data_IF_000880263973
#
_entry.id   IF_000880263973
#
_cell.length_a   1.000
_cell.length_b   1.000
_cell.length_c   1.000
_cell.angle_alpha   90.00
_cell.angle_beta   90.00
_cell.angle_gamma   90.00
#
_symmetry.space_group_name_H-M   'P 1'
#
loop_
_entity.id
_entity.type
_entity.pdbx_description
1 polymer ?
#
# COMPACT_ATOMS: atom_id res chain seq x y z
N UNK A 1 -18.61 0.63 -3.62
CA UNK A 1 -17.34 -0.58 -3.53
C UNK A 1 -18.22 -1.18 -2.41
N UNK A 2 -18.13 -2.78 -2.82
CA UNK A 2 -18.98 -4.05 -1.60
C UNK A 2 -17.79 -4.50 -0.34
N UNK A 3 -16.97 -4.78 -0.93
CA UNK A 3 -15.99 -5.18 0.75
C UNK A 3 -14.95 -4.08 0.25
N UNK A 4 -14.12 -3.69 1.42
CA UNK A 4 -12.56 -3.16 1.16
C UNK A 4 -12.29 -4.14 1.87
N UNK A 5 -10.89 -4.61 1.78
CA UNK A 5 -9.99 -4.96 2.80
C UNK A 5 -8.68 -4.49 2.80
N UNK A 6 -8.30 -3.69 3.89
CA UNK A 6 -7.16 -3.08 4.59
C UNK A 6 -5.99 -4.27 4.33
N UNK A 7 -5.02 -3.91 4.32
CA UNK A 7 -4.55 -5.12 4.46
C UNK A 7 -2.96 -4.38 4.80
N UNK A 8 -2.69 -4.44 6.11
CA UNK A 8 -1.22 -3.94 6.58
C UNK A 8 -0.12 -5.16 6.50
N UNK A 9 0.47 -5.49 5.51
CA UNK A 9 1.19 -5.99 5.07
C UNK A 9 2.76 -7.00 5.73
N UNK A 10 2.68 -5.72 7.05
CA UNK A 10 3.77 -5.73 7.96
C UNK A 10 3.50 -5.13 8.91
N UNK A 11 3.78 -4.88 10.66
CA UNK A 11 3.96 -4.10 11.58
C UNK A 11 5.22 -4.22 12.42
N UNK A 12 5.70 -3.37 12.46
CA UNK A 12 7.58 -3.79 12.85
C UNK A 12 6.68 -3.01 14.47
N UNK A 13 7.89 -3.74 15.42
CA UNK A 13 8.00 -3.54 16.54
C UNK A 13 8.55 -2.09 17.07
N UNK A 14 9.36 -1.34 16.23
CA UNK A 14 9.61 -0.34 15.92
C UNK A 14 8.54 1.16 16.38
N UNK A 15 8.97 2.10 17.04
CA UNK A 15 7.73 3.09 17.50
C UNK A 15 6.50 2.67 17.21
N UNK A 16 6.55 1.39 18.34
CA UNK A 16 4.94 0.65 18.24
C UNK A 16 3.99 1.62 18.66
N UNK A 17 4.08 2.80 19.33
CA UNK A 17 2.71 3.69 19.81
C UNK A 17 2.64 4.76 18.91
N UNK A 18 3.20 4.72 17.87
CA UNK A 18 2.95 5.86 17.17
C UNK A 18 2.56 5.58 15.69
N UNK A 19 3.11 3.81 15.58
CA UNK A 19 2.30 3.28 14.48
C UNK A 19 1.08 2.77 14.84
N UNK A 20 0.62 2.66 16.35
CA UNK A 20 -0.80 2.02 16.52
C UNK A 20 -1.88 3.54 16.19
N UNK A 21 -0.97 5.01 16.46
CA UNK A 21 -1.90 5.68 16.04
C UNK A 21 -2.01 6.32 14.97
N UNK A 22 -1.11 6.16 14.16
CA UNK A 22 -1.70 5.94 12.42
C UNK A 22 -2.40 5.14 12.03
N UNK A 23 -2.01 3.43 12.49
CA UNK A 23 -3.21 2.80 12.48
C UNK A 23 -4.35 3.29 12.61
N UNK A 24 -4.91 4.14 13.79
CA UNK A 24 -5.86 4.64 14.82
C UNK A 24 -6.59 5.96 13.23
N UNK A 25 -5.60 6.64 12.70
CA UNK A 25 -6.26 7.88 12.02
C UNK A 25 -6.45 6.96 10.90
N UNK A 26 -5.92 6.23 9.99
CA UNK A 26 -5.93 5.85 9.10
C UNK A 26 -7.55 5.07 9.06
N UNK A 27 -7.82 4.11 9.75
CA UNK A 27 -8.95 3.62 9.80
C UNK A 27 -9.88 4.71 10.09
N UNK A 28 -9.75 5.51 11.09
CA UNK A 28 -10.94 6.89 10.74
C UNK A 28 -10.95 7.46 9.66
N UNK A 29 -9.76 7.86 9.18
CA UNK A 29 -10.24 8.10 7.53
C UNK A 29 -10.79 7.67 6.54
N UNK A 30 -10.59 5.73 6.50
CA UNK A 30 -11.16 4.67 5.86
C UNK A 30 -13.00 4.60 5.89
N UNK A 31 -13.07 4.48 7.40
CA UNK A 31 -13.92 4.49 7.45
C UNK A 31 -15.07 5.58 7.08
N UNK A 32 -15.03 7.07 7.52
CA UNK A 32 -15.33 8.43 7.33
C UNK A 32 -15.82 8.77 5.63
N UNK A 33 -14.58 7.81 4.85
CA UNK A 33 -14.76 8.36 3.26
C UNK A 33 -15.58 6.90 2.62
N UNK A 34 -15.46 5.78 2.99
CA UNK A 34 -15.87 4.27 2.64
C UNK A 34 -16.78 3.71 3.13
N UNK A 35 -17.25 4.26 4.19
CA UNK A 35 -18.77 3.08 4.89
C UNK A 35 -19.70 3.86 4.59
N UNK A 36 -19.98 5.20 3.75
CA UNK A 36 -21.24 5.15 3.45
C UNK A 36 -21.54 4.22 1.94
N UNK A 37 -20.52 4.12 1.09
CA UNK A 37 -20.33 3.36 -0.49
C UNK A 37 -19.75 1.89 -0.39
N UNK A 38 -19.77 0.90 1.07
CA UNK A 38 -18.61 -0.35 1.34
C UNK A 38 -19.79 -0.61 2.54
N UNK A 39 -20.52 -1.51 2.24
CA UNK A 39 -21.30 -1.85 3.79
C UNK A 39 -20.32 -2.91 4.45
N UNK A 40 -19.04 -3.32 3.98
CA UNK A 40 -18.26 -4.02 5.09
C UNK A 40 -16.63 -3.61 4.58
N UNK A 41 -16.04 -3.72 5.21
CA UNK A 41 -14.48 -3.03 5.96
C UNK A 41 -13.95 -4.25 6.52
N UNK A 42 -13.07 -4.63 6.08
CA UNK A 42 -12.09 -6.33 7.35
C UNK A 42 -10.90 -4.90 7.48
N UNK A 43 -9.89 -5.05 8.29
CA UNK A 43 -8.57 -4.55 8.07
C UNK A 43 -7.71 -5.82 9.09
N UNK A 44 -7.02 -6.10 8.68
CA UNK A 44 -5.69 -6.84 8.29
C UNK A 44 -4.49 -6.35 8.78
N UNK A 45 -4.22 -6.80 10.01
CA UNK A 45 -2.46 -6.29 10.79
C UNK A 45 -1.69 -7.64 10.92
N UNK A 46 -0.85 -7.41 9.62
CA UNK A 46 0.01 -8.46 10.05
C UNK A 46 1.35 -8.25 10.92
N UNK A 47 1.62 -8.91 12.05
CA UNK A 47 3.08 -8.62 13.18
C UNK A 47 4.01 -9.54 12.42
N UNK A 48 5.30 -9.07 12.89
CA UNK A 48 6.30 -9.81 12.23
C UNK A 48 7.08 -10.29 13.64
N UNK A 49 6.14 -10.33 14.98
CA UNK A 49 7.09 -11.08 15.45
C UNK A 49 5.81 -11.55 16.72
N UNK A 50 5.78 -12.20 17.58
CA UNK A 50 4.98 -12.63 18.67
C UNK A 50 4.83 -12.16 19.72
N UNK A 51 5.91 -11.00 20.34
CA UNK A 51 5.98 -10.19 21.22
C UNK A 51 5.24 -9.13 21.41
N UNK A 52 4.51 -8.82 20.29
CA UNK A 52 3.78 -7.54 20.31
C UNK A 52 2.06 -7.98 20.36
N UNK A 53 1.71 -9.50 19.36
CA UNK A 53 0.64 -9.87 19.48
C UNK A 53 -0.74 -9.91 20.47
N UNK A 54 -0.02 -10.16 21.89
CA UNK A 54 -1.22 -9.70 22.71
C UNK A 54 -1.32 -8.41 22.72
N UNK A 55 -0.23 -7.33 22.94
CA UNK A 55 -0.65 -5.61 22.96
C UNK A 55 -1.51 -5.15 21.90
N UNK A 56 -1.38 -6.09 20.91
CA UNK A 56 -2.28 -4.96 19.17
C UNK A 56 -3.25 -5.75 19.50
N UNK A 57 -3.75 -7.01 20.10
CA UNK A 57 -5.23 -7.20 20.03
C UNK A 57 -5.50 -6.89 21.24
N UNK A 58 -5.08 -6.81 22.00
CA UNK A 58 -5.78 -6.16 23.56
C UNK A 58 -6.23 -4.20 23.15
N UNK A 59 -5.28 -3.75 22.52
CA UNK A 59 -5.78 -2.14 21.49
C UNK A 59 -6.64 -2.20 20.85
N UNK A 60 -6.53 -3.20 19.86
CA UNK A 60 -7.77 -3.12 19.05
C UNK A 60 -9.14 -3.40 19.53
N UNK A 61 -9.31 -4.54 20.42
CA UNK A 61 -10.29 -4.88 21.26
C UNK A 61 -10.73 -4.12 21.94
N UNK A 62 -10.50 -2.92 22.36
CA UNK A 62 -10.73 -1.80 23.96
C UNK A 62 -10.31 -0.41 23.15
N UNK A 63 -10.06 -0.47 22.08
CA UNK A 63 -9.89 0.66 21.08
C UNK A 63 -10.29 1.21 19.41
N UNK A 64 -9.67 0.24 19.00
CA UNK A 64 -10.35 0.19 18.06
C UNK A 64 -11.50 0.25 17.41
N UNK A 65 -11.98 -1.55 17.83
CA UNK A 65 -13.71 -1.96 17.51
C UNK A 65 -14.45 -1.67 18.52
N UNK A 66 -14.22 -0.83 19.66
CA UNK A 66 -15.55 0.00 20.03
C UNK A 66 -15.92 1.39 19.78
N UNK A 67 -14.48 2.02 18.86
CA UNK A 67 -15.06 3.27 18.22
C UNK A 67 -14.98 3.03 16.73
N UNK A 68 -14.99 1.64 15.91
CA UNK A 68 -15.40 1.12 14.61
C UNK A 68 -16.43 0.31 14.51
N UNK A 69 -17.43 0.34 15.15
CA UNK A 69 -17.73 -1.11 15.26
C UNK A 69 -18.62 -1.94 13.75
N UNK A 70 -18.39 -1.42 13.07
CA UNK A 70 -18.73 -1.66 11.21
C UNK A 70 -17.45 -2.18 10.64
N UNK A 71 -16.19 -1.99 11.06
CA UNK A 71 -14.94 -2.59 10.69
C UNK A 71 -14.38 -4.32 11.37
N UNK A 72 -14.08 -5.06 10.73
CA UNK A 72 -13.58 -6.32 11.32
C UNK A 72 -12.28 -6.51 11.19
N UNK A 73 -11.63 -6.44 12.29
CA UNK A 73 -10.36 -6.24 12.31
C UNK A 73 -9.87 -8.11 12.80
N UNK A 74 -8.87 -8.56 11.79
CA UNK A 74 -7.87 -9.76 12.06
C UNK A 74 -6.80 -9.41 12.39
N UNK A 75 -5.89 -9.98 13.22
CA UNK A 75 -4.60 -9.62 13.74
C UNK A 75 -3.91 -11.08 13.29
N UNK A 76 -2.92 -11.13 12.33
CA UNK A 76 -1.82 -12.70 11.94
C UNK A 76 -0.86 -12.33 12.41
N UNK A 77 -0.05 -13.10 13.14
CA UNK A 77 1.13 -13.17 13.81
C UNK A 77 2.17 -14.17 12.88
N UNK A 78 2.98 -13.90 11.38
CA UNK A 78 3.73 -14.70 10.96
C UNK A 78 5.15 -14.41 11.14
N UNK A 79 5.93 -15.36 11.93
CA UNK A 79 7.51 -14.59 12.12
C UNK A 79 8.18 -14.81 10.73
N UNK A 80 9.36 -13.91 10.12
CA UNK A 80 9.96 -13.86 9.10
C UNK A 80 9.98 -11.98 8.52
N UNK A 81 10.30 -11.89 7.08
CA UNK A 81 10.49 -11.00 6.54
C UNK A 81 9.02 -10.85 5.66
N UNK A 82 8.92 -9.33 5.49
CA UNK A 82 7.49 -8.91 4.69
C UNK A 82 7.21 -9.70 2.87
N UNK A 83 8.79 -9.89 2.54
CA UNK A 83 8.43 -10.43 0.75
C UNK A 83 7.89 -11.95 1.00
N UNK A 84 8.79 -12.94 2.14
CA UNK A 84 8.44 -14.06 2.33
C UNK A 84 7.31 -14.63 3.03
N UNK A 85 6.31 -13.28 3.63
CA UNK A 85 4.80 -13.40 3.57
C UNK A 85 3.95 -13.56 2.69
N UNK A 86 4.35 -12.59 1.39
CA UNK A 86 3.48 -12.46 0.54
C UNK A 86 3.16 -13.18 -0.13
N UNK A 87 4.41 -13.97 -0.58
CA UNK A 87 4.61 -14.82 -1.70
C UNK A 87 4.00 -16.39 -0.94
N UNK A 88 3.70 -16.59 0.24
CA UNK A 88 3.75 -18.16 1.44
C UNK A 88 2.02 -18.07 1.39
N UNK A 89 1.39 -17.08 1.21
CA UNK A 89 -0.10 -17.25 1.16
C UNK A 89 -0.34 -16.61 0.16
N UNK A 90 -1.82 -17.05 -0.63
CA UNK A 90 -2.38 -16.13 -1.44
C UNK A 90 -3.33 -15.34 -0.89
N UNK A 91 -3.40 -14.43 -0.08
CA UNK A 91 -4.03 -13.53 1.14
C UNK A 91 -5.18 -13.01 0.19
N UNK A 92 -5.60 -13.40 -1.15
CA UNK A 92 -6.74 -12.37 -2.12
C UNK A 92 -7.57 -13.89 -1.84
N UNK A 93 -7.57 -14.63 -1.67
CA UNK A 93 -8.65 -16.00 -1.38
C UNK A 93 -8.90 -16.38 0.04
N UNK A 94 -8.49 -15.46 1.17
CA UNK A 94 -8.85 -15.04 2.21
C UNK A 94 -10.01 -14.56 2.40
N UNK A 95 -10.78 -13.46 1.85
CA UNK A 95 -11.37 -12.84 1.18
C UNK A 95 -12.04 -12.61 0.09
N UNK A 96 -12.59 -13.83 -0.76
CA UNK A 96 -13.07 -13.60 -2.15
C UNK A 96 -14.06 -13.04 -2.28
N UNK A 97 -14.90 -12.90 -1.54
CA UNK A 97 -15.86 -11.17 -1.68
C UNK A 97 -15.45 -9.68 -1.59
N UNK A 98 -14.30 -9.49 -1.66
CA UNK A 98 -13.19 -8.41 -1.28
C UNK A 98 -13.14 -7.84 -2.96
N UNK A 99 -13.57 -6.94 -3.23
CA UNK A 99 -13.76 -6.35 -4.42
C UNK A 99 -12.66 -5.76 -4.59
N UNK A 100 -11.95 -4.40 -3.32
CA UNK A 100 -10.63 -3.74 -3.66
C UNK A 100 -9.84 -3.79 -2.14
N UNK A 101 -8.70 -3.64 -2.84
CA UNK A 101 -7.72 -4.38 -1.42
C UNK A 101 -6.96 -2.66 -1.17
N UNK A 102 -7.13 -2.44 -0.45
CA UNK A 102 -6.29 -1.15 0.16
C UNK A 102 -5.01 -1.72 1.25
N UNK A 103 -3.93 -1.58 0.09
CA UNK A 103 -2.39 -1.83 1.18
C UNK A 103 -2.19 -0.36 1.47
N UNK A 104 -1.27 -0.75 2.93
CA UNK A 104 -0.84 0.82 2.99
C UNK A 104 0.41 -0.17 4.33
N UNK A 105 1.57 0.42 4.66
CA UNK A 105 2.15 0.01 5.32
C UNK A 105 2.39 0.66 7.09
N UNK A 106 2.86 0.26 7.87
CA UNK A 106 2.54 0.70 9.39
C UNK A 106 3.47 1.98 9.71
N UNK A 107 4.20 2.62 8.45
CA UNK A 107 4.68 3.59 9.09
C UNK A 107 4.05 5.33 7.76
N UNK A 108 2.82 4.68 7.29
CA UNK A 108 2.09 5.34 5.84
C UNK A 108 0.91 6.28 7.03
N UNK A 109 0.52 7.21 6.81
CA UNK A 109 -0.30 7.91 7.37
C UNK A 109 -1.14 8.42 6.08
N UNK A 110 -2.55 8.17 5.77
CA UNK A 110 -3.15 9.29 5.28
C UNK A 110 -3.83 10.37 5.67
N UNK A 111 -4.03 11.41 4.39
CA UNK A 111 -4.24 12.68 4.78
C UNK A 111 -5.74 12.76 4.85
N UNK A 112 -5.99 12.92 6.23
CA UNK A 112 -7.52 12.76 6.77
C UNK A 112 -8.74 13.51 6.13
N UNK A 113 -7.98 15.11 5.60
CA UNK A 113 -8.38 16.05 4.97
C UNK A 113 -8.61 16.42 3.45
N UNK A 114 -7.72 15.15 3.04
CA UNK A 114 -7.83 14.89 1.45
C UNK A 114 -7.59 13.40 0.83
N UNK A 115 -7.45 12.41 1.41
CA UNK A 115 -7.84 11.05 1.03
C UNK A 115 -9.22 10.22 1.33
N UNK A 116 -9.87 10.24 0.29
CA UNK A 116 -11.21 9.62 0.12
C UNK A 116 -11.79 8.43 -0.61
N UNK A 117 -11.19 7.35 0.06
CA UNK A 117 -10.93 5.85 -0.64
C UNK A 117 -12.44 5.33 -1.49
N UNK A 118 -13.67 6.07 -1.07
CA UNK A 118 -14.79 6.00 -2.21
C UNK A 118 -14.33 6.25 -3.44
N UNK A 119 -13.99 7.91 -3.46
CA UNK A 119 -13.73 8.26 -4.62
C UNK A 119 -12.26 8.11 -5.33
N UNK A 120 -11.52 7.36 -4.86
CA UNK A 120 -10.43 6.78 -5.14
C UNK A 120 -10.77 5.13 -5.98
N UNK A 121 -11.56 4.78 -5.08
CA UNK A 121 -12.54 3.20 -6.15
C UNK A 121 -13.20 3.53 -7.13
N UNK A 122 -13.78 5.02 -7.65
CA UNK A 122 -14.45 5.66 -8.67
C UNK A 122 -13.54 5.73 -9.69
N UNK A 123 -12.51 6.77 -9.08
CA UNK A 123 -11.71 7.12 -10.51
C UNK A 123 -11.00 5.96 -10.59
N UNK A 124 -10.79 4.95 -9.43
CA UNK A 124 -10.68 3.56 -10.56
C UNK A 124 -11.26 2.55 -11.93
N UNK A 125 -12.12 2.94 -11.42
CA UNK A 125 -13.43 2.38 -12.31
C UNK A 125 -13.73 3.33 -13.41
N UNK A 126 -13.81 4.55 -13.29
CA UNK A 126 -13.55 5.46 -14.38
C UNK A 126 -12.27 5.35 -15.56
N UNK A 127 -11.42 5.43 -14.61
CA UNK A 127 -10.17 5.15 -16.11
C UNK A 127 -9.76 3.94 -16.13
N UNK A 128 -9.93 2.70 -15.58
CA UNK A 128 -9.89 1.21 -15.68
C UNK A 128 -8.31 0.51 -14.89
N UNK A 129 -8.30 1.79 -14.20
CA UNK A 129 -6.84 1.64 -13.20
C UNK A 129 -7.06 0.00 -12.65
N UNK A 130 -5.89 -0.44 -12.38
CA UNK A 130 -5.77 -1.55 -11.69
C UNK A 130 -4.92 -1.28 -10.37
N UNK A 131 -3.94 -0.05 -10.39
CA UNK A 131 -4.20 0.14 -9.20
C UNK A 131 -3.79 1.80 -9.19
N UNK A 132 -4.61 2.22 -7.62
CA UNK A 132 -4.42 3.57 -7.67
C UNK A 132 -3.38 4.21 -6.31
N UNK A 133 -2.64 4.98 -6.19
CA UNK A 133 -1.82 5.67 -4.94
C UNK A 133 -2.09 7.09 -4.59
N UNK A 134 -2.67 7.37 -3.38
CA UNK A 134 -2.00 8.80 -3.22
C UNK A 134 -0.90 9.25 -3.30
N UNK A 135 -0.90 10.63 -3.46
CA UNK A 135 0.67 11.29 -3.90
C UNK A 135 1.19 11.24 -2.67
N UNK A 136 2.25 11.61 -2.33
CA UNK A 136 2.96 11.98 -0.82
C UNK A 136 3.49 13.34 -1.13
N UNK A 137 3.13 13.68 0.35
CA UNK A 137 3.69 14.86 0.79
C UNK A 137 5.45 14.92 1.21
N UNK A 138 5.97 16.33 0.67
CA UNK A 138 7.21 16.82 1.04
C UNK A 138 7.80 16.60 2.65
N UNK A 139 8.17 15.33 3.09
CA UNK A 139 8.54 15.03 4.51
C UNK A 139 9.92 15.07 4.33
N UNK A 140 10.80 15.40 5.78
CA UNK A 140 12.50 15.34 5.63
C UNK A 140 12.60 14.15 5.16
N UNK A 141 14.09 14.29 4.68
CA UNK A 141 14.63 12.96 4.10
C UNK A 141 14.00 11.98 2.70
N UNK A 142 12.77 12.90 1.93
CA UNK A 142 12.54 12.10 1.20
C UNK A 142 13.04 12.00 -0.31
N UNK A 143 13.26 11.02 -0.27
CA UNK A 143 13.92 10.41 -1.80
C UNK A 143 13.06 9.78 -3.25
N UNK A 144 11.87 9.46 -2.87
CA UNK A 144 10.98 9.15 -4.34
C UNK A 144 10.14 10.43 -5.12
N UNK A 145 10.76 10.92 -5.31
CA UNK A 145 10.23 12.45 -6.17
C UNK A 145 9.42 11.95 -6.77
N UNK A 146 8.96 11.18 -7.54
CA UNK A 146 8.35 10.79 -8.94
C UNK A 146 6.94 10.55 -7.74
N UNK A 147 6.73 10.03 -6.80
CA UNK A 147 5.29 9.76 -6.13
C UNK A 147 5.13 11.70 -5.33
N UNK A 148 5.78 12.78 -5.36
CA UNK A 148 5.60 13.76 -4.74
C UNK A 148 3.83 14.60 -5.80
N UNK A 149 3.32 14.76 -4.54
CA UNK A 149 2.42 15.68 -5.31
C UNK A 149 3.00 17.15 -5.86
N UNK A 150 2.41 17.61 -7.21
CA UNK A 150 2.94 18.06 -8.52
C UNK A 150 2.37 19.83 -7.95
N UNK A 151 1.34 19.91 -6.85
CA UNK A 151 0.95 21.00 -6.63
C UNK A 151 0.23 21.71 -5.61
N UNK A 152 1.35 21.51 -4.84
CA UNK A 152 1.62 21.78 -3.06
C UNK A 152 0.92 22.98 -2.84
N UNK A 153 0.63 24.13 -3.77
CA UNK A 153 -0.33 25.60 -3.59
C UNK A 153 -1.43 25.81 -3.70
N UNK A 154 -2.21 24.68 -5.21
CA UNK A 154 -3.40 24.76 -5.48
C UNK A 154 -3.27 22.65 -5.52
N UNK A 155 -4.02 21.88 -4.48
CA UNK A 155 -4.41 20.95 -5.16
C UNK A 155 -5.39 20.65 -5.97
N UNK A 156 -5.15 20.52 -6.96
CA UNK A 156 -6.42 20.30 -7.55
C UNK A 156 -6.84 18.38 -8.27
N UNK A 157 -7.80 18.12 -7.77
CA UNK A 157 -7.91 16.50 -8.11
C UNK A 157 -7.28 16.16 -9.71
N UNK A 158 -6.20 15.61 -10.05
CA UNK A 158 -5.68 15.16 -10.97
C UNK A 158 -5.20 13.84 -10.81
N UNK A 159 -5.47 12.75 -12.04
CA UNK A 159 -4.98 11.56 -11.77
C UNK A 159 -3.89 11.64 -12.93
N UNK A 160 -2.26 10.99 -12.25
CA UNK A 160 -1.26 11.05 -13.27
C UNK A 160 -1.40 9.59 -13.65
N UNK A 161 -1.09 9.14 -14.97
CA UNK A 161 -0.64 7.56 -15.40
C UNK A 161 0.32 7.66 -15.35
N UNK A 162 0.52 6.61 -14.80
CA UNK A 162 2.34 5.86 -14.69
C UNK A 162 2.38 4.89 -15.11
N UNK A 163 3.84 4.24 -15.46
CA UNK A 163 3.77 2.48 -15.25
C UNK A 163 4.71 2.62 -14.12
N UNK A 164 4.59 3.15 -12.59
CA UNK A 164 5.43 3.12 -11.39
C UNK A 164 4.99 3.84 -10.57
N UNK A 165 4.50 2.83 -9.08
CA UNK A 165 4.19 3.30 -7.86
C UNK A 165 5.07 3.09 -7.22
N UNK A 166 5.30 3.38 -6.04
CA UNK A 166 5.97 2.58 -4.84
C UNK A 166 4.90 1.92 -3.63
N UNK A 167 5.17 0.83 -3.58
CA UNK A 167 4.11 -0.38 -2.12
C UNK A 167 4.00 1.04 -0.62
N UNK A 168 3.81 1.65 -0.86
CA UNK A 168 3.04 2.39 0.44
C UNK A 168 2.19 2.45 0.65
N UNK A 169 1.18 2.90 -0.61
CA UNK A 169 -0.44 2.85 0.12
C UNK A 169 -0.92 2.83 -1.68
N UNK A 170 -1.41 1.11 -1.86
CA UNK A 170 -2.30 1.08 -3.00
C UNK A 170 -3.76 0.56 -2.80
N UNK A 171 -4.50 1.36 -3.79
CA UNK A 171 -5.60 0.79 -4.11
C UNK A 171 -5.37 -0.14 -4.96
N UNK A 172 -5.86 -0.85 -4.48
CA UNK A 172 -6.11 -2.52 -5.65
C UNK A 172 -7.76 -2.70 -6.35
N UNK A 173 -7.67 -3.17 -7.25
CA UNK A 173 -9.25 -4.15 -8.12
C UNK A 173 -8.39 -5.84 -7.34
N UNK A 174 -9.64 -6.75 -6.89
CA UNK A 174 -9.28 -7.75 -6.51
C UNK A 174 -8.41 -8.76 -8.04
N UNK A 175 -8.90 -8.35 -8.83
CA UNK A 175 -7.81 -9.20 -10.13
C UNK A 175 -6.77 -8.73 -10.06
N UNK A 176 -6.65 -7.10 -9.68
CA UNK A 176 -4.88 -6.59 -9.31
C UNK A 176 -4.06 -7.47 -8.37
N UNK A 177 -4.64 -7.32 -7.38
CA UNK A 177 -4.53 -8.24 -6.21
C UNK A 177 -3.72 -9.52 -6.27
N UNK A 178 -4.81 -10.35 -7.24
CA UNK A 178 -4.30 -11.41 -7.77
C UNK A 178 -3.07 -11.99 -8.79
N UNK A 179 -3.08 -10.88 -9.59
CA UNK A 179 -1.78 -10.41 -10.43
C UNK A 179 -0.53 -10.21 -9.84
N UNK A 180 -0.84 -9.45 -9.04
CA UNK A 180 0.10 -9.13 -7.70
C UNK A 180 0.81 -10.25 -7.25
N UNK A 181 0.15 -10.93 -6.94
CA UNK A 181 0.80 -12.08 -5.87
C UNK A 181 1.32 -13.05 -7.20
N UNK A 182 0.90 -12.98 -8.14
CA UNK A 182 1.47 -14.26 -8.92
C UNK A 182 2.78 -13.37 -9.75
N UNK A 183 3.19 -12.14 -9.48
CA UNK A 183 4.25 -11.54 -10.33
C UNK A 183 5.23 -11.50 -9.46
N UNK A 184 5.50 -11.66 -7.77
CA UNK A 184 6.04 -12.05 -6.14
C UNK A 184 6.99 -12.85 -6.80
N UNK A 185 8.14 -12.79 -7.25
CA UNK A 185 9.05 -14.16 -6.84
C UNK A 185 9.20 -14.71 -5.69
N UNK A 186 9.21 -16.23 -5.70
CA UNK A 186 8.59 -17.33 -4.63
C UNK A 186 9.95 -17.19 -3.72
N UNK A 187 11.19 -16.91 -4.04
CA UNK A 187 12.00 -16.42 -3.40
C UNK A 187 12.25 -15.43 -2.70
N UNK A 188 11.36 -14.06 -2.79
CA UNK A 188 11.72 -12.79 -2.65
C UNK A 188 11.62 -12.68 -1.22
N UNK A 189 12.26 -12.04 -0.64
CA UNK A 189 12.35 -11.76 1.04
C UNK A 189 11.91 -10.26 1.54
N UNK A 190 12.43 -9.36 0.54
CA UNK A 190 11.94 -8.07 0.37
C UNK A 190 10.98 -7.65 -0.70
N UNK A 191 9.80 -6.55 -0.53
CA UNK A 191 9.23 -6.13 -1.49
C UNK A 191 9.31 -5.00 -2.46
N UNK A 192 10.83 -4.48 -1.59
CA UNK A 192 11.17 -3.36 -3.06
C UNK A 192 11.66 -3.83 -4.23
N UNK A 193 11.35 -2.79 -5.01
CA UNK A 193 11.27 -2.89 -6.31
C UNK A 193 10.51 -4.30 -7.27
N UNK A 194 9.42 -5.10 -6.40
CA UNK A 194 8.15 -4.97 -6.99
C UNK A 194 7.19 -4.49 -7.64
N UNK A 195 7.36 -3.05 -7.09
CA UNK A 195 6.51 -2.31 -7.75
C UNK A 195 6.99 -2.08 -9.74
N UNK A 196 8.39 -2.01 -9.74
CA UNK A 196 8.94 -1.92 -11.03
C UNK A 196 8.73 -3.49 -12.02
N UNK A 197 8.01 -4.64 -11.29
CA UNK A 197 7.00 -5.14 -12.70
C UNK A 197 5.90 -5.21 -12.82
N UNK A 198 5.11 -4.28 -12.28
CA UNK A 198 3.67 -3.88 -12.08
C UNK A 198 3.31 -3.70 -13.88
N UNK A 199 3.94 -2.64 -14.07
CA UNK A 199 3.71 -2.37 -15.33
C UNK A 199 4.26 -2.98 -16.37
N UNK A 200 5.55 -3.59 -16.86
CA UNK A 200 6.33 -4.63 -17.46
C UNK A 200 5.92 -6.10 -17.51
N UNK A 201 5.77 -6.58 -16.70
CA UNK A 201 5.34 -7.72 -16.67
C UNK A 201 3.41 -8.05 -15.89
N UNK A 202 3.54 -7.36 -14.85
CA UNK A 202 2.11 -7.14 -14.86
C UNK A 202 1.01 -6.62 -15.60
N UNK A 203 1.29 -6.02 -16.60
CA UNK A 203 0.52 -5.13 -17.30
C UNK A 203 -0.45 -4.07 -16.98
N UNK A 204 0.06 -3.84 -15.40
CA UNK A 204 -0.64 -2.57 -14.98
C UNK A 204 -1.14 -1.41 -15.31
N UNK A 205 -2.55 -1.47 -14.93
CA UNK A 205 -2.59 0.47 -15.71
C UNK A 205 -2.21 1.18 -14.14
N UNK A 206 -1.92 2.15 -13.84
CA UNK A 206 -1.25 2.71 -12.38
C UNK A 206 -1.59 4.14 -12.48
N UNK A 207 -2.05 4.71 -11.47
CA UNK A 207 -2.51 5.73 -11.33
C UNK A 207 -1.71 6.26 -10.19
N UNK A 208 -2.01 7.91 -9.74
CA UNK A 208 -1.31 8.94 -9.00
C UNK A 208 -2.37 9.28 -8.54
N UNK A 209 -3.22 9.30 -7.66
CA UNK A 209 -4.26 10.50 -7.09
C UNK A 209 -3.32 11.86 -6.59
N UNK A 210 -3.56 13.16 -7.71
CA UNK A 210 -3.17 14.66 -6.97
C UNK A 210 -4.42 14.79 -5.72
N UNK A 211 -3.79 15.23 -4.71
CA UNK A 211 -4.54 16.14 -4.24
C UNK A 211 -5.13 15.20 -2.92
N UNK A 212 -5.05 13.58 -3.13
CA UNK A 212 -4.59 12.76 -2.00
C UNK A 212 -3.63 12.36 -1.68
N UNK A 213 -3.14 12.87 -0.42
CA UNK A 213 -2.36 12.66 0.23
C UNK A 213 -1.90 12.02 1.48
N UNK A 214 -0.42 11.10 1.61
CA UNK A 214 0.10 10.21 2.36
C UNK A 214 1.54 11.09 3.21
N UNK A 215 2.24 10.54 3.98
CA UNK A 215 2.70 10.58 4.79
C UNK A 215 3.16 9.40 5.05
N UNK A 216 5.04 9.22 4.78
CA UNK A 216 5.62 8.12 5.12
C UNK A 216 6.70 8.48 6.02
N UNK A 217 6.00 7.90 6.75
CA UNK A 217 7.40 8.25 8.11
C UNK A 217 8.54 7.54 8.41
N UNK A 218 9.51 7.46 8.79
CA UNK A 218 10.59 7.11 9.11
C UNK A 218 11.40 6.41 7.80
N UNK A 219 11.75 7.57 7.25
CA UNK A 219 12.42 7.76 5.71
C UNK A 219 13.85 6.84 6.25
N UNK A 220 14.34 5.75 5.57
CA UNK A 220 16.06 5.84 5.91
C UNK A 220 16.91 6.89 5.53
N UNK A 221 16.91 7.39 6.56
CA UNK A 221 18.20 8.36 6.31
C UNK A 221 19.80 7.48 6.31
N UNK A 222 20.02 6.60 4.98
CA UNK A 222 21.08 5.85 5.31
C UNK A 222 20.63 3.80 5.76
N UNK A 223 20.06 3.87 4.78
CA UNK A 223 19.82 2.46 4.89
C UNK A 223 21.23 1.33 5.09
N UNK A 224 21.61 0.74 5.89
CA UNK A 224 23.10 -0.18 5.89
C UNK A 224 23.13 -0.22 4.41
N UNK A 225 24.77 0.38 3.93
CA UNK A 225 25.18 -0.17 2.77
C UNK A 225 25.23 -1.85 2.01
N UNK A 226 24.90 -2.57 3.11
CA UNK A 226 24.92 -3.73 3.07
C UNK A 226 23.99 -3.99 2.74
N UNK A 227 22.68 -3.79 3.48
CA UNK A 227 21.25 -3.98 2.91
C UNK A 227 20.88 -3.75 1.52
N UNK A 228 21.61 -2.34 1.06
CA UNK A 228 21.08 -1.31 -0.15
C UNK A 228 21.63 -2.25 -1.21
N UNK A 229 23.02 -2.71 -0.93
CA UNK A 229 23.53 -4.17 -1.91
C UNK A 229 23.03 -4.86 -2.09
N UNK A 230 22.46 -5.47 -1.29
CA UNK A 230 21.76 -7.27 -1.44
C UNK A 230 20.46 -6.90 -2.08
N UNK A 231 19.65 -5.58 -1.60
CA UNK A 231 18.55 -5.21 -2.51
C UNK A 231 18.95 -5.04 -3.47
N UNK A 232 19.79 -4.57 -4.09
CA UNK A 232 19.88 -4.29 -5.54
C UNK A 232 20.77 -5.55 -6.41
N UNK A 233 21.43 -6.56 -5.67
CA UNK A 233 21.45 -7.79 -6.45
C UNK A 233 20.86 -8.35 -6.66
N UNK A 234 19.13 -8.79 -5.61
CA UNK A 234 18.56 -9.44 -5.53
C UNK A 234 17.28 -8.86 -6.71
N UNK A 235 17.36 -7.24 -6.98
CA UNK A 235 16.38 -6.55 -7.86
C UNK A 235 17.05 -7.13 -9.20
N UNK A 236 18.72 -7.13 -9.32
CA UNK A 236 18.80 -7.46 -10.54
C UNK A 236 19.10 -9.25 -11.06
N UNK A 237 18.44 -9.88 -10.11
CA UNK A 237 18.22 -11.14 -10.06
C UNK A 237 17.11 -11.60 -10.66
N UNK A 238 15.72 -10.99 -10.30
CA UNK A 238 14.87 -10.33 -10.49
C UNK A 238 15.09 -10.04 -11.92
N UNK A 239 15.00 -8.86 -12.28
CA UNK A 239 15.32 -8.43 -13.94
C UNK A 239 15.91 -9.35 -14.54
N UNK A 240 17.08 -10.13 -14.83
CA UNK A 240 17.28 -10.94 -15.28
C UNK A 240 16.72 -12.22 -15.40
N UNK A 241 15.80 -12.78 -14.43
CA UNK A 241 14.73 -13.40 -15.05
C UNK A 241 13.62 -13.45 -16.05
N UNK A 242 13.56 -12.04 -16.53
CA UNK A 242 12.32 -11.79 -17.25
C UNK A 242 13.27 -11.17 -18.88
N UNK A 243 12.75 -11.92 -19.44
CA UNK A 243 14.00 -11.78 -21.45
C UNK A 243 13.46 -11.07 -21.79
N UNK A 244 13.42 -9.61 -21.76
CA UNK A 244 13.45 -8.05 -22.41
C UNK A 244 14.35 -7.22 -21.70
N UNK A 245 14.90 -6.50 -22.51
CA UNK A 245 15.67 -5.14 -21.95
C UNK A 245 14.54 -4.13 -21.44
N UNK A 246 13.91 -4.20 -21.01
CA UNK A 246 12.67 -3.32 -20.12
C UNK A 246 12.93 -1.93 -19.56
N UNK A 247 13.05 -1.57 -20.13
CA UNK A 247 13.26 0.01 -19.55
C UNK A 247 12.55 0.49 -18.47
N UNK A 248 13.22 0.35 -17.48
CA UNK A 248 13.33 0.58 -16.15
C UNK A 248 12.67 2.19 -15.63
N UNK A 249 12.67 2.95 -16.68
CA UNK A 249 12.86 4.43 -17.11
C UNK A 249 11.03 4.63 -16.69
N UNK A 250 10.85 5.35 -15.26
CA UNK A 250 9.35 6.10 -14.74
C UNK A 250 9.13 7.03 -15.88
N UNK A 251 7.98 6.02 -16.58
CA UNK A 251 7.25 6.85 -17.50
C UNK A 251 5.62 7.75 -17.58
N UNK A 252 5.71 9.00 -17.55
CA UNK A 252 4.22 9.42 -17.09
C UNK A 252 3.69 9.02 -18.76
N UNK A 253 2.60 9.45 -18.45
CA UNK A 253 1.79 9.32 -20.46
C UNK A 253 1.18 10.27 -20.01
N UNK A 254 0.31 10.66 -19.19
CA UNK A 254 -0.59 11.47 -19.13
C UNK A 254 -1.39 11.90 -17.70
N UNK A 255 -1.73 13.11 -17.69
CA UNK A 255 -2.76 14.42 -16.54
C UNK A 255 -3.47 14.04 -16.86
N UNK A 256 -4.56 13.40 -16.28
CA UNK A 256 -5.95 13.94 -16.53
C UNK A 256 -7.10 14.87 -15.06
N UNK A 257 -8.17 15.57 -15.71
CA UNK A 257 -8.69 16.10 -14.24
C UNK A 257 -9.99 15.10 -13.90
N UNK A 258 -10.12 15.31 -12.83
CA UNK A 258 -10.99 14.42 -11.72
C UNK A 258 -12.09 14.71 -11.32
#
# INVERSE_FOLDING_TARGET
>A
MRHLVVFLPGFGEDRIAHKLEILCDNVATIVSTCAPFSPRITVIVRLYSMAWEGVLRTWIDHVLSPNFPTVTFSVQTIPGLLGEFLVQHPWWKLFPSASHWLWILDDVRLGPSCVNVAEMAHVMSTHRLDVLSPTMTVGEGFCHKFMRSWDVKQPRRKLRLTNFAELFCFLLTANACQRLWQLIPRDSRFLWGVDMLLAPYGKFRIGLLEGAEMIHFYTSKEGDKTTYRNMCRELREVKRRFPDNVNFRFREYSCVDV
#
